data_IF_828019176943
#
_entry.id   IF_828019176943
#
_cell.length_a   1.000
_cell.length_b   1.000
_cell.length_c   1.000
_cell.angle_alpha   90.00
_cell.angle_beta   90.00
_cell.angle_gamma   90.00
#
_symmetry.space_group_name_H-M   'P 1'
#
loop_
_entity.id
_entity.type
_entity.pdbx_description
1 polymer ?
#
# COMPACT_ATOMS: atom_id res chain seq x y z
N UNK A 1 25.15 -31.10 5.99
CA UNK A 1 23.78 -31.64 6.49
C UNK A 1 22.69 -30.54 6.62
N UNK A 2 22.28 -30.04 4.67
CA UNK A 2 21.87 -29.19 4.38
C UNK A 2 20.52 -29.20 4.01
N UNK A 3 19.14 -28.84 4.73
CA UNK A 3 17.86 -29.04 4.41
C UNK A 3 17.62 -27.52 3.08
N UNK A 4 17.25 -28.38 1.90
CA UNK A 4 17.16 -27.25 0.98
C UNK A 4 15.69 -27.70 0.91
N UNK A 5 14.60 -26.30 1.70
CA UNK A 5 13.47 -26.10 1.57
C UNK A 5 12.95 -25.47 0.81
N UNK A 6 12.88 -26.62 -0.78
CA UNK A 6 12.23 -26.04 -2.20
C UNK A 6 10.61 -25.68 -2.31
N UNK A 7 10.16 -24.98 -1.36
CA UNK A 7 8.84 -24.63 -1.83
C UNK A 7 8.42 -24.21 -3.25
N UNK A 8 8.45 -25.26 -4.04
CA UNK A 8 7.56 -24.92 -5.51
C UNK A 8 6.26 -24.26 -5.33
N UNK A 9 6.13 -22.86 -5.41
CA UNK A 9 4.53 -22.03 -5.05
C UNK A 9 4.53 -22.46 -6.92
N UNK A 10 3.94 -22.84 -7.20
CA UNK A 10 3.16 -22.70 -8.64
C UNK A 10 2.48 -21.08 -9.28
N UNK A 11 3.55 -21.01 -10.10
CA UNK A 11 3.10 -19.67 -10.91
C UNK A 11 1.58 -19.63 -11.42
N UNK A 12 0.80 -19.62 -10.97
CA UNK A 12 -0.54 -19.08 -11.54
C UNK A 12 -0.57 -17.66 -12.16
N UNK A 13 -0.75 -17.83 -13.37
CA UNK A 13 -0.89 -16.54 -14.04
C UNK A 13 -2.12 -16.27 -13.69
N UNK A 14 -2.67 -15.66 -12.94
CA UNK A 14 -4.27 -15.26 -12.46
C UNK A 14 -4.45 -14.11 -13.43
N UNK A 15 -5.50 -14.35 -14.42
CA UNK A 15 -6.32 -12.95 -14.75
C UNK A 15 -6.35 -12.67 -13.80
N UNK A 16 -6.08 -10.96 -13.33
CA UNK A 16 -6.82 -10.20 -12.09
C UNK A 16 -7.85 -9.95 -12.53
N UNK A 17 -8.94 -10.81 -12.11
CA UNK A 17 -10.03 -10.20 -11.69
C UNK A 17 -10.08 -9.63 -10.69
N UNK A 18 -10.55 -7.95 -11.52
CA UNK A 18 -10.39 -6.80 -10.61
C UNK A 18 -11.42 -6.84 -9.80
N UNK A 19 -12.40 -7.32 -9.66
CA UNK A 19 -13.49 -8.06 -8.48
C UNK A 19 -13.53 -8.42 -7.20
N UNK A 20 -11.83 -8.92 -6.66
CA UNK A 20 -11.50 -9.27 -6.15
C UNK A 20 -10.40 -8.36 -4.66
N UNK A 21 -10.68 -8.66 -3.72
CA UNK A 21 -10.06 -7.96 -2.59
C UNK A 21 -8.60 -7.76 -2.48
N UNK A 22 -7.57 -7.19 -2.81
CA UNK A 22 -6.11 -7.85 -3.14
C UNK A 22 -5.34 -7.94 -1.84
N UNK A 23 -6.04 -7.65 -0.79
CA UNK A 23 -5.24 -7.30 0.42
C UNK A 23 -4.10 -8.09 0.77
N UNK A 24 -4.56 -9.40 0.70
CA UNK A 24 -3.68 -10.82 0.58
C UNK A 24 -2.24 -10.78 0.23
N UNK A 25 -2.43 -10.74 -1.14
CA UNK A 25 -1.57 -10.24 -2.06
C UNK A 25 -0.56 -9.61 -1.30
N UNK A 26 -1.45 -8.16 -1.76
CA UNK A 26 -0.49 -7.40 -1.15
C UNK A 26 0.61 -7.00 0.36
N UNK A 27 -0.31 -7.66 1.12
CA UNK A 27 0.44 -8.41 2.58
C UNK A 27 1.92 -9.18 2.58
N UNK A 28 1.39 -9.96 1.60
CA UNK A 28 2.41 -11.29 1.19
C UNK A 28 3.70 -10.49 0.60
N UNK A 29 3.27 -9.69 -0.54
CA UNK A 29 4.15 -9.08 -1.45
C UNK A 29 5.16 -8.28 -0.32
N UNK A 30 4.51 -7.31 0.36
CA UNK A 30 5.36 -5.94 0.92
C UNK A 30 5.87 -6.57 1.75
N UNK A 31 5.24 -7.56 2.84
CA UNK A 31 6.03 -8.48 4.21
C UNK A 31 7.35 -9.18 3.71
N UNK A 32 7.09 -9.93 2.45
CA UNK A 32 8.59 -10.31 1.42
C UNK A 32 9.53 -8.89 1.13
N UNK A 33 9.08 -8.05 0.90
CA UNK A 33 9.98 -6.80 0.44
C UNK A 33 10.61 -6.31 1.85
N UNK A 34 9.80 -6.26 2.67
CA UNK A 34 10.53 -5.58 4.58
C UNK A 34 11.62 -6.55 4.66
N UNK A 35 11.61 -7.81 4.20
CA UNK A 35 12.30 -9.24 4.69
C UNK A 35 13.62 -9.07 3.85
N UNK A 36 13.44 -8.44 2.70
CA UNK A 36 14.34 -8.75 1.82
C UNK A 36 15.25 -7.26 1.34
N UNK A 37 14.58 -5.83 1.75
CA UNK A 37 15.84 -5.01 1.62
C UNK A 37 16.32 -4.76 3.07
N UNK A 38 17.45 -4.90 3.94
CA UNK A 38 17.91 -4.65 5.16
C UNK A 38 18.25 -3.11 5.17
N UNK A 39 17.67 -1.94 4.15
CA UNK A 39 17.52 -0.92 4.01
C UNK A 39 16.91 0.23 3.60
N UNK A 40 15.55 0.12 4.74
CA UNK A 40 14.18 0.88 5.30
C UNK A 40 14.36 1.35 6.66
N UNK A 41 13.95 2.75 6.51
CA UNK A 41 13.82 3.59 7.79
C UNK A 41 12.03 2.92 7.97
N UNK A 42 11.91 3.15 9.30
CA UNK A 42 10.29 2.59 9.78
C UNK A 42 10.10 3.87 10.68
N UNK A 43 9.47 4.88 10.50
CA UNK A 43 8.85 5.88 11.15
C UNK A 43 7.48 5.76 12.08
N UNK A 44 7.48 5.54 13.19
CA UNK A 44 6.30 5.01 14.51
C UNK A 44 6.39 6.23 15.22
N UNK A 45 4.86 6.68 15.22
CA UNK A 45 4.77 7.64 16.50
C UNK A 45 4.20 6.53 17.93
N UNK A 46 3.97 5.70 17.81
CA UNK A 46 3.64 5.03 18.86
C UNK A 46 4.69 4.43 19.64
N UNK A 47 5.94 4.22 19.25
CA UNK A 47 6.99 3.35 20.00
C UNK A 47 8.31 4.10 19.79
N UNK A 48 9.70 4.12 20.37
CA UNK A 48 10.41 4.45 19.98
C UNK A 48 11.71 3.66 19.27
N UNK A 49 10.97 2.14 19.24
CA UNK A 49 12.25 1.40 18.86
C UNK A 49 11.41 0.65 17.77
N UNK A 50 11.15 0.95 17.02
CA UNK A 50 10.45 0.49 15.49
C UNK A 50 11.48 -0.88 14.86
N UNK A 51 10.88 -1.82 14.53
CA UNK A 51 11.46 -2.69 13.77
C UNK A 51 10.50 -3.79 12.77
N UNK A 52 10.99 -4.47 11.89
CA UNK A 52 10.00 -5.34 10.68
C UNK A 52 9.13 -6.14 11.93
N UNK A 53 9.43 -6.35 12.73
CA UNK A 53 9.06 -7.55 13.68
C UNK A 53 7.93 -6.82 14.07
N UNK A 54 7.96 -5.50 14.75
CA UNK A 54 6.75 -5.15 15.19
C UNK A 54 5.71 -4.83 13.60
N UNK A 55 6.52 -4.36 12.95
CA UNK A 55 5.65 -4.15 11.22
C UNK A 55 4.62 -5.60 11.51
N UNK A 56 5.83 -6.48 11.34
CA UNK A 56 4.97 -7.98 10.69
C UNK A 56 3.66 -8.25 11.67
N UNK A 57 4.22 -8.03 13.04
CA UNK A 57 3.06 -8.04 14.17
C UNK A 57 1.57 -7.22 14.03
N UNK A 58 2.05 -6.04 13.64
CA UNK A 58 1.30 -4.76 13.20
C UNK A 58 0.38 -5.49 12.20
N UNK A 59 0.77 -5.86 11.17
CA UNK A 59 0.04 -6.31 9.59
C UNK A 59 -0.27 -7.56 9.61
N UNK A 60 -0.72 -8.20 11.00
CA UNK A 60 -1.31 -9.81 10.83
C UNK A 60 -2.98 -9.45 11.35
N UNK A 61 -2.98 -7.93 11.94
CA UNK A 61 -4.41 -7.67 11.95
C UNK A 61 -5.03 -7.09 10.78
N UNK A 62 -4.31 -6.71 9.63
CA UNK A 62 -4.91 -6.59 8.33
C UNK A 62 -4.90 -8.00 7.37
N UNK A 63 -4.36 -9.02 8.41
CA UNK A 63 -4.41 -10.50 7.53
C UNK A 63 -5.35 -11.08 8.40
N UNK A 64 -6.16 -10.89 9.22
CA UNK A 64 -7.51 -11.33 10.13
C UNK A 64 -8.38 -10.75 8.85
N UNK A 65 -8.73 -9.21 8.44
CA UNK A 65 -9.14 -8.47 7.34
C UNK A 65 -9.25 -9.54 5.89
N UNK A 66 -7.92 -9.57 5.24
CA UNK A 66 -7.79 -10.56 4.09
C UNK A 66 -8.33 -11.44 4.26
N UNK A 67 -8.55 -12.16 4.92
CA UNK A 67 -9.17 -13.54 5.03
C UNK A 67 -10.55 -13.37 5.44
N UNK A 68 -11.45 -12.29 5.46
CA UNK A 68 -13.03 -12.63 5.57
C UNK A 68 -13.13 -13.03 4.87
N UNK A 69 -14.74 -14.11 4.54
CA UNK A 69 -15.58 -14.27 3.68
C UNK A 69 -16.10 -13.09 3.29
N UNK A 70 -15.95 -12.77 1.52
CA UNK A 70 -17.04 -11.61 0.97
C UNK A 70 -17.99 -11.89 0.67
N UNK A 71 -18.45 -13.35 0.92
CA UNK A 71 -19.78 -13.73 0.32
C UNK A 71 -20.74 -13.15 0.98
N UNK A 72 -20.84 -12.69 2.31
CA UNK A 72 -22.08 -12.10 3.23
C UNK A 72 -22.43 -10.74 1.99
N UNK A 73 -21.19 -9.71 2.12
CA UNK A 73 -20.62 -8.71 1.62
C UNK A 73 -21.76 -8.29 0.99
N UNK A 74 -22.22 -7.02 0.80
CA UNK A 74 -22.96 -6.14 -0.06
C UNK A 74 -21.66 -5.23 -1.18
N UNK A 75 -21.15 -5.60 -2.49
CA UNK A 75 -19.88 -4.95 -2.73
C UNK A 75 -20.64 -3.91 -3.52
N UNK A 76 -20.00 -2.90 -4.00
CA UNK A 76 -20.02 -2.07 -5.16
C UNK A 76 -18.97 -1.48 -5.58
N UNK A 77 -19.11 -0.92 -6.98
CA UNK A 77 -17.39 -0.41 -7.55
C UNK A 77 -17.85 0.56 -8.04
N UNK A 78 -17.00 1.58 -8.08
CA UNK A 78 -17.28 2.89 -8.65
C UNK A 78 -15.76 3.50 -9.29
N UNK A 79 -15.81 4.52 -10.42
CA UNK A 79 -14.76 5.33 -10.90
C UNK A 79 -14.88 6.52 -10.32
N UNK A 80 -14.14 7.26 -9.65
CA UNK A 80 -13.67 8.81 -9.31
C UNK A 80 -12.20 9.16 -9.88
N UNK A 81 -12.67 9.80 -11.32
CA UNK A 81 -11.28 10.34 -11.82
C UNK A 81 -10.07 9.04 -12.23
N UNK A 82 -9.12 9.22 -11.63
CA UNK A 82 -8.06 8.16 -11.66
C UNK A 82 -8.06 6.92 -11.18
N UNK A 83 -9.34 7.08 -10.17
CA UNK A 83 -9.64 6.30 -8.97
C UNK A 83 -10.96 5.17 -8.94
N UNK A 84 -10.32 3.89 -8.78
CA UNK A 84 -11.12 2.69 -8.90
C UNK A 84 -11.64 2.48 -7.15
N UNK A 85 -12.70 2.69 -6.71
CA UNK A 85 -13.20 2.18 -5.79
C UNK A 85 -13.91 0.84 -5.56
N UNK A 86 -13.57 -0.25 -4.41
CA UNK A 86 -14.45 -1.18 -4.54
C UNK A 86 -14.66 -1.17 -2.85
N UNK A 87 -15.75 -1.30 -2.44
CA UNK A 87 -15.99 -1.14 -0.89
C UNK A 87 -17.25 -2.68 -1.18
N UNK A 88 -16.65 -3.20 0.09
CA UNK A 88 -17.30 -4.22 0.67
C UNK A 88 -18.18 -3.94 1.60
N UNK A 89 -19.58 -4.04 2.24
CA UNK A 89 -20.07 -3.83 3.26
C UNK A 89 -20.89 -4.79 4.05
N UNK A 90 -20.68 -5.01 5.50
CA UNK A 90 -21.48 -6.01 6.38
C UNK A 90 -22.56 -5.59 7.39
N UNK A 91 -23.86 -6.52 7.28
CA UNK A 91 -24.34 -6.34 7.74
C UNK A 91 -24.27 -6.82 9.67
N UNK A 92 -23.32 -7.79 9.73
CA UNK A 92 -22.91 -8.57 11.16
C UNK A 92 -21.54 -8.16 11.23
N UNK A 93 -21.04 -8.45 12.46
CA UNK A 93 -19.89 -8.55 12.97
C UNK A 93 -19.35 -7.13 13.20
N UNK A 94 -18.21 -7.14 13.69
CA UNK A 94 -17.36 -5.53 13.91
C UNK A 94 -17.31 -5.18 12.95
N UNK A 95 -16.55 -5.77 11.89
CA UNK A 95 -16.07 -5.00 10.33
C UNK A 95 -17.54 -4.75 9.75
N UNK A 96 -17.76 -3.58 9.27
CA UNK A 96 -18.57 -2.71 8.73
C UNK A 96 -18.59 -2.63 7.99
N UNK A 97 -17.22 -2.56 6.85
CA UNK A 97 -16.78 -2.21 5.87
C UNK A 97 -15.45 -2.56 5.25
N UNK A 98 -15.25 -2.84 4.20
CA UNK A 98 -13.80 -2.76 3.62
C UNK A 98 -13.97 -1.73 2.60
N UNK A 99 -13.23 -0.88 2.39
CA UNK A 99 -12.81 -0.31 1.11
C UNK A 99 -11.44 -0.76 0.28
N UNK A 100 -11.39 -0.98 -0.81
CA UNK A 100 -9.94 -0.76 -1.58
C UNK A 100 -10.12 0.09 -2.71
N UNK A 101 -8.84 0.97 -2.61
CA UNK A 101 -8.91 2.33 -3.66
C UNK A 101 -7.65 1.59 -4.85
N UNK A 102 -7.75 1.71 -5.74
CA UNK A 102 -6.97 1.77 -6.32
C UNK A 102 -6.73 3.00 -7.37
N UNK A 103 -5.13 3.17 -7.78
CA UNK A 103 -5.13 4.24 -8.43
C UNK A 103 -3.90 3.98 -9.08
N UNK A 104 -4.12 4.65 -10.85
CA UNK A 104 -2.90 4.62 -11.93
C UNK A 104 -2.25 6.13 -12.04
N UNK A 105 -0.94 6.27 -11.90
CA UNK A 105 -0.35 7.55 -11.40
C UNK A 105 0.89 7.35 -12.52
N UNK A 106 0.32 8.60 -13.59
CA UNK A 106 2.26 8.15 -14.63
C UNK A 106 2.66 9.54 -14.06
N UNK A 107 3.96 9.61 -14.20
CA UNK A 107 5.36 10.60 -13.78
C UNK A 107 5.81 10.70 -15.57
N UNK A 108 5.91 11.87 -16.10
CA UNK A 108 7.03 12.15 -17.03
C UNK A 108 6.84 13.37 -16.63
N UNK A 109 8.85 12.97 -16.80
CA UNK A 109 8.99 14.70 -15.75
C UNK A 109 10.83 14.64 -16.34
N UNK A 110 11.54 15.66 -16.48
CA UNK A 110 12.90 15.74 -17.28
C UNK A 110 12.96 16.55 -15.83
N UNK A 111 13.90 16.18 -14.99
CA UNK A 111 14.90 16.53 -13.92
C UNK A 111 16.30 17.04 -14.85
N UNK A 112 16.53 18.17 -14.28
CA UNK A 112 17.64 18.86 -14.36
C UNK A 112 18.76 18.76 -13.11
N UNK A 113 19.69 17.89 -13.01
CA UNK A 113 20.35 18.18 -12.42
C UNK A 113 21.73 19.21 -12.16
N UNK A 114 22.33 19.86 -11.31
CA UNK A 114 22.95 20.74 -11.60
C UNK A 114 24.07 20.42 -10.41
N UNK A 115 25.84 20.67 -11.05
CA UNK A 115 26.50 19.74 -9.78
C UNK A 115 26.89 21.11 -9.29
N UNK A 116 27.60 21.24 -8.09
CA UNK A 116 28.24 22.11 -7.37
C UNK A 116 30.05 22.58 -7.98
N UNK A 117 30.26 21.57 -8.79
CA UNK A 117 31.95 21.72 -9.02
C UNK A 117 31.60 22.69 -10.72
N UNK A 118 30.60 23.52 -11.03
CA UNK A 118 30.56 24.16 -12.44
C UNK A 118 30.40 23.13 -13.35
N UNK A 119 30.27 22.35 -13.52
CA UNK A 119 29.36 21.05 -14.49
C UNK A 119 28.24 21.82 -15.04
N UNK A 120 28.51 21.47 -16.78
CA UNK A 120 26.99 21.77 -17.09
C UNK A 120 25.73 20.86 -16.60
N UNK A 121 24.46 21.59 -16.44
CA UNK A 121 23.36 20.83 -15.94
C UNK A 121 23.40 19.64 -16.52
N UNK A 122 22.90 18.55 -16.09
CA UNK A 122 22.54 17.06 -17.10
C UNK A 122 20.85 17.46 -17.21
N UNK A 123 20.44 16.77 -18.13
CA UNK A 123 19.04 16.42 -18.04
C UNK A 123 18.86 14.98 -18.45
N UNK A 124 17.58 14.75 -17.00
CA UNK A 124 17.26 13.12 -17.07
C UNK A 124 16.28 13.05 -16.76
N UNK A 125 15.49 12.48 -17.88
CA UNK A 125 14.13 12.15 -18.53
C UNK A 125 13.57 10.96 -17.31
N UNK A 126 12.57 11.02 -16.71
CA UNK A 126 12.30 9.99 -15.79
C UNK A 126 10.09 10.24 -16.32
N UNK A 127 10.87 8.66 -16.38
CA UNK A 127 8.90 8.13 -17.29
C UNK A 127 8.79 7.11 -15.97
N UNK A 128 7.51 6.81 -15.62
CA UNK A 128 7.18 6.14 -14.32
C UNK A 128 5.83 5.97 -14.55
N UNK A 129 5.30 4.73 -14.09
CA UNK A 129 3.56 4.42 -13.83
C UNK A 129 3.64 4.24 -12.53
N UNK A 130 2.68 4.18 -11.65
CA UNK A 130 2.71 4.00 -10.17
C UNK A 130 1.38 3.26 -9.62
N UNK A 131 0.98 2.14 -9.38
CA UNK A 131 0.44 1.20 -9.16
C UNK A 131 -0.36 1.55 -7.47
N UNK A 132 -0.92 2.57 -6.47
CA UNK A 132 -1.02 2.59 -5.39
C UNK A 132 -2.67 1.85 -5.35
N UNK A 133 -2.59 1.25 -4.06
CA UNK A 133 -3.55 0.77 -3.02
C UNK A 133 -3.33 1.57 -1.97
N UNK A 134 -4.86 1.52 -1.36
CA UNK A 134 -5.06 1.99 -0.47
C UNK A 134 -6.49 1.24 0.05
N UNK A 135 -6.31 0.65 1.38
CA UNK A 135 -7.23 -0.24 1.99
C UNK A 135 -7.71 0.41 3.26
N UNK A 136 -8.95 1.05 3.75
CA UNK A 136 -9.83 1.47 4.60
C UNK A 136 -10.86 0.65 5.52
N UNK A 137 -10.83 -0.07 6.46
CA UNK A 137 -11.76 -0.93 7.18
C UNK A 137 -12.44 -0.07 8.74
N UNK A 138 -13.57 -0.13 8.09
CA UNK A 138 -14.30 0.66 9.20
C UNK A 138 -14.72 -0.27 10.04
N UNK A 139 -15.09 0.26 11.71
CA UNK A 139 -15.75 -0.85 12.23
C UNK A 139 -16.98 -0.57 12.95
N UNK A 140 -17.92 -1.20 13.93
CA UNK A 140 -19.16 -0.57 14.67
C UNK A 140 -18.53 1.15 15.71
N UNK A 141 -17.16 0.65 15.96
CA UNK A 141 -16.71 1.82 16.55
C UNK A 141 -16.16 3.08 16.02
N UNK A 142 -15.40 2.97 14.71
CA UNK A 142 -14.50 3.83 14.02
C UNK A 142 -14.60 3.73 12.73
N UNK A 143 -14.87 4.57 11.68
CA UNK A 143 -14.82 4.73 10.20
C UNK A 143 -12.77 5.14 10.30
N UNK A 144 -13.03 3.98 9.21
CA UNK A 144 -11.36 4.31 8.86
C UNK A 144 -10.42 3.74 9.99
N UNK A 145 -10.69 2.43 10.91
CA UNK A 145 -10.16 2.18 12.06
C UNK A 145 -8.64 1.43 11.87
N UNK A 146 -8.82 1.16 10.76
CA UNK A 146 -7.45 0.25 9.82
C UNK A 146 -7.04 1.20 8.28
N UNK A 147 -6.01 1.61 8.36
CA UNK A 147 -5.63 2.50 7.03
C UNK A 147 -4.66 1.63 6.63
N UNK A 148 -4.25 1.02 5.28
CA UNK A 148 -3.10 0.37 5.04
C UNK A 148 -2.96 0.82 3.33
N UNK A 149 -1.84 1.45 2.56
CA UNK A 149 -1.35 2.25 1.63
C UNK A 149 -0.12 1.04 1.16
N UNK A 150 -0.39 1.12 0.41
CA UNK A 150 0.97 0.04 -0.27
C UNK A 150 1.04 1.32 -2.44
N UNK A 151 2.18 0.78 -2.84
CA UNK A 151 2.65 0.70 -3.86
C UNK A 151 2.98 -0.62 -4.65
N UNK A 152 2.39 -0.97 -5.80
CA UNK A 152 2.83 -2.27 -6.41
C UNK A 152 4.42 -2.80 -6.71
N UNK A 153 5.35 -1.86 -6.79
CA UNK A 153 6.59 -1.78 -7.07
C UNK A 153 7.35 -1.56 -5.88
N UNK A 154 6.50 -0.84 -4.59
CA UNK A 154 7.77 0.01 -3.97
C UNK A 154 7.33 -1.22 -2.36
N UNK A 155 6.26 -1.21 -2.20
CA UNK A 155 5.28 -2.35 -1.34
C UNK A 155 4.92 -1.42 -0.96
N UNK A 156 4.95 -1.49 1.08
CA UNK A 156 4.04 -1.37 1.74
C UNK A 156 5.16 0.61 2.35
N UNK A 157 3.95 1.60 2.30
CA UNK A 157 4.36 2.70 2.47
C UNK A 157 3.94 3.24 3.79
N UNK A 158 2.65 3.24 4.15
CA UNK A 158 2.08 3.43 5.35
C UNK A 158 1.29 2.73 5.93
N UNK A 159 0.84 2.62 7.07
CA UNK A 159 -0.51 2.36 7.82
C UNK A 159 -0.83 2.89 8.98
N UNK A 160 -2.10 2.49 9.73
CA UNK A 160 -2.42 2.88 10.54
C UNK A 160 -3.66 1.73 11.44
N UNK A 161 -3.24 2.05 12.81
CA UNK A 161 -4.00 1.16 13.78
C UNK A 161 -5.16 2.15 14.89
N UNK A 162 -6.16 2.44 14.44
CA UNK A 162 -6.20 3.73 15.68
C UNK A 162 -5.10 4.98 15.59
N UNK A 163 -4.95 5.44 16.33
CA UNK A 163 -4.33 6.42 16.54
C UNK A 163 -2.55 6.36 16.24
N UNK A 164 -2.10 4.69 16.11
CA UNK A 164 -1.24 4.49 15.58
C UNK A 164 -0.69 4.51 14.53
N UNK A 165 -0.04 5.46 14.04
CA UNK A 165 0.97 5.35 12.51
C UNK A 165 1.97 4.94 12.23
N UNK A 166 2.23 4.38 11.04
CA UNK A 166 3.77 3.87 10.50
C UNK A 166 4.05 4.49 9.23
N UNK A 167 5.12 4.91 8.76
CA UNK A 167 5.67 5.17 7.62
C UNK A 167 6.97 4.02 7.46
N UNK A 168 7.01 3.82 6.00
CA UNK A 168 8.08 3.00 5.35
C UNK A 168 8.32 3.78 4.40
N UNK A 169 10.16 4.13 4.77
CA UNK A 169 10.67 4.81 3.80
C UNK A 169 12.01 3.91 3.07
N UNK A 170 12.02 3.00 1.75
CA UNK A 170 13.08 2.63 1.51
C UNK A 170 14.38 3.11 1.12
N UNK A 171 15.35 2.75 1.18
CA UNK A 171 16.96 3.23 0.94
C UNK A 171 16.87 3.55 -0.58
N UNK A 172 16.21 3.22 -1.53
CA UNK A 172 16.27 3.07 -2.98
C UNK A 172 14.65 2.99 -3.23
N UNK A 173 14.17 4.57 -3.17
CA UNK A 173 12.65 4.93 -3.62
C UNK A 173 12.27 4.34 -4.94
N UNK A 174 11.54 4.07 -5.61
CA UNK A 174 11.18 4.19 -7.48
C UNK A 174 11.40 5.87 -7.46
N UNK A 175 12.11 5.77 -8.50
CA UNK A 175 12.40 7.23 -8.44
C UNK A 175 11.24 7.95 -9.07
N UNK A 176 11.22 9.26 -8.44
CA UNK A 176 9.50 9.76 -8.52
C UNK A 176 8.64 9.82 -7.78
N UNK A 177 8.41 8.92 -6.81
CA UNK A 177 7.59 8.46 -6.19
C UNK A 177 7.23 9.72 -5.44
N UNK A 178 8.32 10.59 -4.72
CA UNK A 178 8.21 11.63 -3.78
C UNK A 178 7.40 12.48 -4.36
N UNK A 179 7.29 12.70 -6.22
CA UNK A 179 6.65 13.62 -6.38
C UNK A 179 5.41 13.23 -7.12
N UNK A 180 5.15 12.65 -6.67
CA UNK A 180 3.59 11.67 -7.02
C UNK A 180 3.18 11.05 -5.90
N UNK A 181 3.75 11.05 -4.45
CA UNK A 181 3.07 10.08 -3.27
C UNK A 181 2.02 11.15 -2.72
N UNK A 182 2.60 12.66 -2.52
CA UNK A 182 2.25 13.58 -1.86
C UNK A 182 0.68 13.93 -2.21
N UNK A 183 0.82 14.59 -3.73
CA UNK A 183 -0.66 14.82 -4.68
C UNK A 183 -1.48 13.62 -4.04
N UNK A 184 -1.32 12.26 -4.37
CA UNK A 184 -1.82 10.98 -4.74
C UNK A 184 -2.71 10.97 -3.00
N UNK A 185 -1.39 11.22 -2.10
CA UNK A 185 -2.38 10.99 -0.38
C UNK A 185 -3.46 12.20 -0.34
N UNK A 186 -3.63 13.06 -1.13
CA UNK A 186 -4.51 14.40 -1.00
C UNK A 186 -5.76 14.18 -1.38
N UNK A 187 -5.20 13.25 -2.73
CA UNK A 187 -6.43 12.87 -3.52
C UNK A 187 -7.47 11.70 -2.41
N UNK A 188 -6.79 10.95 -2.22
CA UNK A 188 -7.05 9.54 -1.87
C UNK A 188 -7.80 10.67 -0.22
N UNK A 189 -7.07 11.04 1.04
CA UNK A 189 -7.81 11.80 1.38
C UNK A 189 -9.44 12.60 1.48
N UNK A 190 -9.03 13.46 0.52
CA UNK A 190 -10.33 14.18 0.22
C UNK A 190 -11.77 13.15 -0.99
N UNK A 191 -11.36 12.10 -1.68
CA UNK A 191 -12.13 10.72 -2.09
C UNK A 191 -12.48 10.05 -0.88
N UNK A 192 -11.70 10.09 0.42
CA UNK A 192 -12.72 9.89 1.78
C UNK A 192 -13.53 9.84 3.05
N UNK A 193 -12.87 11.40 2.02
CA UNK A 193 -13.61 12.20 3.18
C UNK A 193 -15.39 12.30 2.52
N UNK A 194 -15.54 12.01 1.37
CA UNK A 194 -16.54 12.10 0.93
C UNK A 194 -17.55 10.91 0.65
N UNK A 195 -16.51 9.82 0.89
CA UNK A 195 -16.97 8.02 1.16
C UNK A 195 -17.71 7.83 1.94
#
# INVERSE_FOLDING_TARGET
MTLLLNLLLPLCFILQDSSQLLLRQDLQKDFGKLQQNSSHFISDNSTLNPSVETVANDLQLFGLVANLDLSQATSTWQEYGSHQVRRWKFDEGNIRSITQIQSEMKLDTLVTQRYLDNKAPTQQHITNSFTFRTYLISTDSDKNKLYYQTENEQGLLSYQLGDKVVEITYASPKKGLADVLQPYRQEIEKLTSDL
#
